data_IF_814077849768
#
_entry.id   IF_814077849768
#
_cell.length_a   1.000
_cell.length_b   1.000
_cell.length_c   1.000
_cell.angle_alpha   90.00
_cell.angle_beta   90.00
_cell.angle_gamma   90.00
#
_symmetry.space_group_name_H-M   'P 1'
#
loop_
_entity.id
_entity.type
_entity.pdbx_description
1 polymer ?
#
# COMPACT_ATOMS: atom_id res chain seq x y z
N UNK A 1 -34.79 -33.54 -5.32
CA UNK A 1 -32.97 -32.68 -4.96
C UNK A 1 -32.78 -33.28 -3.75
N UNK A 2 -32.62 -33.81 -3.14
CA UNK A 2 -32.42 -33.45 -0.87
C UNK A 2 -31.86 -32.33 -0.94
N UNK A 3 -32.46 -31.83 0.26
CA UNK A 3 -32.43 -30.69 0.92
C UNK A 3 -31.23 -30.57 1.72
N UNK A 4 -30.23 -31.57 2.07
CA UNK A 4 -29.36 -31.56 2.58
C UNK A 4 -28.41 -31.32 1.41
N UNK A 5 -28.18 -31.58 -0.03
CA UNK A 5 -27.40 -31.63 -1.09
C UNK A 5 -27.07 -29.76 -0.99
N UNK A 6 -28.21 -29.46 -1.26
CA UNK A 6 -28.77 -27.91 -1.26
C UNK A 6 -28.18 -27.08 -0.02
N UNK A 7 -27.79 -27.51 1.05
CA UNK A 7 -27.48 -26.56 2.18
C UNK A 7 -25.78 -26.91 2.46
N UNK A 8 -25.29 -28.33 1.77
CA UNK A 8 -24.01 -28.34 1.77
C UNK A 8 -23.35 -27.66 0.29
N UNK A 9 -24.14 -27.21 -0.50
CA UNK A 9 -23.75 -26.71 -1.40
C UNK A 9 -24.01 -25.32 -1.27
N UNK A 10 -24.65 -24.71 -0.45
CA UNK A 10 -24.57 -22.96 0.05
C UNK A 10 -23.39 -23.08 1.20
N UNK A 11 -23.07 -24.08 2.12
CA UNK A 11 -22.27 -24.38 2.76
C UNK A 11 -20.48 -23.67 1.94
N UNK A 12 -20.40 -24.53 1.15
CA UNK A 12 -19.28 -24.87 0.14
C UNK A 12 -19.51 -23.54 -0.38
N UNK A 13 -19.95 -22.78 -1.57
CA UNK A 13 -20.02 -21.64 -1.82
C UNK A 13 -19.86 -20.64 -0.74
N UNK A 14 -20.30 -20.10 0.64
CA UNK A 14 -19.99 -19.57 1.06
C UNK A 14 -18.45 -19.54 1.99
N UNK A 15 -17.95 -20.73 2.01
CA UNK A 15 -16.73 -20.67 2.39
C UNK A 15 -15.48 -20.38 1.05
N UNK A 16 -15.82 -20.79 -0.04
CA UNK A 16 -15.09 -20.05 -1.34
C UNK A 16 -15.35 -18.38 -1.53
N UNK A 17 -16.32 -17.90 -0.82
CA UNK A 17 -16.23 -16.49 -1.17
C UNK A 17 -15.57 -16.08 0.31
N UNK A 18 -14.29 -15.70 0.31
CA UNK A 18 -13.38 -15.04 0.88
C UNK A 18 -13.14 -13.25 0.07
N UNK A 19 -14.15 -12.82 1.00
CA UNK A 19 -14.15 -11.27 0.18
C UNK A 19 -13.16 -10.57 1.92
N UNK A 20 -12.02 -10.57 0.79
CA UNK A 20 -10.73 -9.67 1.39
C UNK A 20 -10.32 -8.10 1.04
N UNK A 21 -11.62 -7.79 2.58
CA UNK A 21 -11.24 -6.57 2.08
C UNK A 21 -11.16 -6.38 3.86
N UNK A 22 -10.54 -5.47 4.83
CA UNK A 22 -9.28 -4.53 4.21
C UNK A 22 -8.02 -5.49 3.90
N UNK A 23 -7.23 -4.99 3.08
CA UNK A 23 -6.31 -5.65 2.04
C UNK A 23 -5.14 -5.36 2.91
N UNK A 24 -5.10 -4.39 3.74
CA UNK A 24 -3.78 -4.22 4.47
C UNK A 24 -4.31 -4.95 6.39
N UNK A 25 -3.24 -4.94 6.73
CA UNK A 25 -3.54 -5.47 8.75
C UNK A 25 -4.32 -4.31 9.05
N UNK A 26 -5.31 -4.90 9.85
CA UNK A 26 -6.62 -3.93 10.50
C UNK A 26 -6.12 -2.99 11.40
N UNK A 27 -4.61 -2.79 12.00
CA UNK A 27 -3.73 -1.94 12.49
C UNK A 27 -3.67 -0.62 11.75
N UNK A 28 -3.50 -1.23 10.64
CA UNK A 28 -2.85 -0.22 9.46
C UNK A 28 -3.67 0.33 9.13
N UNK A 29 -3.19 2.09 9.42
CA UNK A 29 -4.12 3.34 9.11
C UNK A 29 -3.28 4.03 8.37
N UNK A 30 -3.23 3.69 6.56
CA UNK A 30 -2.52 4.29 5.49
C UNK A 30 -3.54 5.38 5.10
N UNK A 31 -4.36 6.60 5.36
CA UNK A 31 -5.04 7.10 4.38
C UNK A 31 -4.42 8.00 3.29
N UNK A 32 -4.90 8.41 1.94
CA UNK A 32 -4.83 9.06 0.89
C UNK A 32 -3.93 8.20 0.34
N UNK A 33 -4.03 6.85 0.66
CA UNK A 33 -2.77 5.58 0.10
C UNK A 33 -3.24 6.22 -1.77
N UNK A 34 -1.88 6.38 -2.71
CA UNK A 34 -2.16 6.51 -4.31
C UNK A 34 -1.79 4.85 -4.45
N UNK A 35 -2.38 3.74 -5.08
CA UNK A 35 -1.92 3.04 -5.80
C UNK A 35 -0.98 3.48 -6.99
N UNK A 36 0.09 2.93 -7.18
CA UNK A 36 1.28 2.39 -8.58
C UNK A 36 1.47 0.80 -8.56
N UNK A 37 2.39 1.26 -9.78
CA UNK A 37 2.48 -0.56 -10.48
C UNK A 37 4.38 0.29 -10.96
N UNK A 38 5.23 -1.32 -10.32
CA UNK A 38 6.34 -0.97 -10.19
C UNK A 38 6.86 -1.85 -10.99
N UNK A 39 7.91 -2.41 -11.46
CA UNK A 39 9.09 -3.55 -11.56
C UNK A 39 9.50 -3.77 -10.41
N UNK A 40 9.52 -4.97 -9.96
CA UNK A 40 9.91 -5.47 -8.93
C UNK A 40 10.95 -5.42 -9.06
N UNK A 41 12.21 -4.89 -7.50
CA UNK A 41 13.23 -4.94 -7.13
C UNK A 41 14.37 -6.30 -7.86
N UNK A 42 13.52 -6.81 -6.55
CA UNK A 42 13.97 -8.02 -6.53
C UNK A 42 14.45 -9.58 -7.13
N UNK A 43 12.92 -8.80 -8.30
CA UNK A 43 12.43 -9.96 -9.17
C UNK A 43 12.57 -9.36 -10.91
N UNK A 44 13.83 -8.73 -11.69
CA UNK A 44 13.23 -8.45 -13.02
C UNK A 44 12.21 -9.08 -13.70
N UNK A 45 11.59 -8.25 -14.05
CA UNK A 45 10.72 -8.76 -15.06
C UNK A 45 8.94 -8.73 -14.40
N UNK A 46 8.89 -9.06 -13.11
CA UNK A 46 7.66 -8.95 -12.26
C UNK A 46 7.45 -8.02 -11.54
N UNK A 47 6.16 -7.66 -11.42
CA UNK A 47 5.47 -6.20 -10.88
C UNK A 47 5.31 -6.63 -9.35
N UNK A 48 4.98 -5.44 -9.01
CA UNK A 48 4.76 -5.13 -7.54
C UNK A 48 3.67 -3.86 -7.46
N UNK A 49 2.26 -4.16 -7.13
CA UNK A 49 1.29 -3.10 -6.38
C UNK A 49 1.90 -2.60 -5.21
N UNK A 50 2.23 -1.13 -5.14
CA UNK A 50 2.66 -0.13 -4.07
C UNK A 50 1.69 1.06 -3.68
N UNK A 51 1.45 0.93 -2.52
CA UNK A 51 0.57 1.79 -1.59
C UNK A 51 1.57 2.79 -1.03
N UNK A 52 1.12 4.10 -1.34
CA UNK A 52 2.45 4.74 -0.49
C UNK A 52 1.25 6.22 0.11
N UNK A 53 1.17 6.22 1.42
CA UNK A 53 0.54 7.10 1.87
C UNK A 53 1.07 7.88 3.49
N UNK A 54 0.29 8.95 3.69
CA UNK A 54 0.31 9.11 5.03
C UNK A 54 0.32 8.13 6.17
N UNK A 55 1.01 8.28 7.33
CA UNK A 55 0.61 6.98 8.37
C UNK A 55 0.46 7.78 9.60
N UNK A 56 -1.27 7.14 9.72
CA UNK A 56 -1.62 8.06 11.16
C UNK A 56 -1.48 6.78 12.35
N UNK A 57 -0.51 7.38 12.84
CA UNK A 57 0.14 6.67 14.07
C UNK A 57 -0.77 6.42 15.30
N UNK A 58 -1.87 6.64 15.19
CA UNK A 58 -3.05 6.10 16.43
C UNK A 58 -4.28 6.47 15.48
N UNK A 59 -4.99 5.92 15.68
CA UNK A 59 -6.56 6.58 15.61
C UNK A 59 -7.48 7.79 16.15
N UNK A 60 -6.43 8.17 17.08
CA UNK A 60 -6.74 9.59 17.46
C UNK A 60 -5.90 10.84 16.90
N UNK A 61 -4.75 10.56 16.18
CA UNK A 61 -3.93 11.22 16.08
C UNK A 61 -4.06 11.44 14.23
N UNK A 62 -4.45 12.40 13.56
CA UNK A 62 -4.61 12.63 12.26
C UNK A 62 -3.03 12.80 11.87
N UNK A 63 -2.67 12.30 10.86
CA UNK A 63 -1.28 11.83 10.43
C UNK A 63 -0.23 11.71 11.23
N UNK A 64 0.45 11.00 10.58
CA UNK A 64 2.00 10.93 11.43
C UNK A 64 2.98 12.06 10.86
N UNK A 65 4.15 11.52 11.79
CA UNK A 65 5.94 12.01 10.86
C UNK A 65 5.78 11.20 9.39
N UNK A 66 5.46 10.39 9.23
CA UNK A 66 6.39 9.72 8.18
C UNK A 66 5.28 9.38 6.83
N UNK A 67 5.39 8.98 5.91
CA UNK A 67 5.37 8.48 4.51
C UNK A 67 5.83 7.04 4.93
N UNK A 68 4.48 6.08 4.35
CA UNK A 68 4.95 4.37 4.81
C UNK A 68 4.68 4.07 3.39
N UNK A 69 5.05 2.82 3.38
CA UNK A 69 4.80 2.20 1.99
C UNK A 69 4.38 0.52 1.86
N UNK A 70 3.51 0.07 1.46
CA UNK A 70 3.40 -1.19 1.32
C UNK A 70 3.35 -1.40 0.17
N UNK A 71 3.34 -3.11 -0.79
CA UNK A 71 3.67 -3.57 -1.41
C UNK A 71 3.04 -4.92 -1.57
N UNK A 72 2.78 -5.36 -2.62
CA UNK A 72 2.26 -6.72 -2.60
C UNK A 72 2.76 -6.87 -4.61
N UNK A 73 3.10 -8.24 -4.66
CA UNK A 73 3.32 -8.95 -5.95
C UNK A 73 1.92 -8.82 -6.80
N UNK A 74 1.54 -8.29 -8.10
CA UNK A 74 0.47 -8.20 -8.78
C UNK A 74 -0.19 -9.11 -9.32
N UNK A 75 0.01 -10.65 -8.85
CA UNK A 75 -0.35 -11.33 -9.41
C UNK A 75 -1.19 -12.26 -7.67
N UNK A 76 -0.45 -11.52 -6.41
CA UNK A 76 -1.36 -12.26 -5.48
C UNK A 76 -1.30 -11.01 -3.98
N UNK A 77 -2.42 -10.08 -4.32
CA UNK A 77 -2.59 -8.80 -3.70
C UNK A 77 -2.99 -9.48 -2.56
N UNK A 78 -3.10 -10.57 -1.76
CA UNK A 78 -3.37 -11.00 -0.41
C UNK A 78 -1.94 -10.95 0.31
N UNK A 79 -0.44 -11.14 -0.51
CA UNK A 79 0.86 -11.07 0.00
C UNK A 79 1.38 -9.52 0.42
N UNK A 80 0.96 -8.60 1.10
CA UNK A 80 1.17 -7.16 1.02
C UNK A 80 2.26 -7.34 2.63
N UNK A 81 3.17 -6.62 2.14
CA UNK A 81 4.79 -6.01 2.98
C UNK A 81 4.85 -5.39 3.31
N UNK A 82 5.08 -4.79 4.45
CA UNK A 82 5.15 -3.39 4.97
C UNK A 82 6.80 -3.28 4.54
N UNK A 83 6.57 -2.06 3.77
CA UNK A 83 8.15 -1.58 3.09
C UNK A 83 8.93 -0.48 4.41
N UNK A 84 7.99 -0.06 5.09
CA UNK A 84 8.65 1.02 5.89
C UNK A 84 8.48 2.23 5.65
N UNK A 85 8.53 3.01 6.70
CA UNK A 85 8.51 4.53 6.57
C UNK A 85 9.82 4.83 5.30
N UNK A 86 9.28 5.30 4.34
CA UNK A 86 10.38 5.50 3.31
C UNK A 86 10.23 7.35 3.18
N UNK A 87 9.80 8.45 3.66
CA UNK A 87 9.56 9.46 3.54
C UNK A 87 9.54 10.11 5.67
N UNK A 88 10.47 10.92 6.19
CA UNK A 88 10.41 11.62 7.47
C UNK A 88 10.77 13.32 7.27
N UNK A 89 10.18 13.93 7.86
CA UNK A 89 10.69 15.64 8.48
C UNK A 89 10.92 15.65 9.52
N UNK A 90 12.12 16.50 9.29
CA UNK A 90 12.22 16.65 10.93
C UNK A 90 13.32 18.18 10.77
N UNK A 91 12.25 19.20 11.28
CA UNK A 91 13.04 20.49 11.35
C UNK A 91 13.05 21.24 12.56
N UNK A 92 13.42 22.29 13.22
CA UNK A 92 13.12 23.05 14.08
C UNK A 92 12.76 21.67 15.41
N UNK A 93 13.90 21.23 15.45
CA UNK A 93 13.82 20.30 16.90
C UNK A 93 12.41 19.42 17.08
N UNK A 94 11.55 19.11 16.15
CA UNK A 94 10.32 18.27 16.05
C UNK A 94 10.61 17.44 14.95
N UNK A 95 9.44 16.43 14.78
CA UNK A 95 9.11 15.89 13.68
C UNK A 95 7.83 17.07 12.48
N UNK A 96 7.60 16.82 11.65
CA UNK A 96 6.52 17.49 11.18
C UNK A 96 5.66 16.78 10.82
N UNK A 97 4.25 16.91 10.06
CA UNK A 97 3.52 15.98 10.09
C UNK A 97 3.65 16.15 8.41
N UNK A 98 3.28 14.63 8.31
CA UNK A 98 3.00 14.25 6.78
C UNK A 98 1.83 13.96 6.41
N UNK A 99 1.44 14.29 5.39
CA UNK A 99 0.31 14.36 4.40
C UNK A 99 0.18 13.71 2.89
N UNK A 100 -0.55 13.28 2.16
CA UNK A 100 -1.22 12.64 1.01
C UNK A 100 -0.04 13.10 -0.17
N UNK A 101 0.91 12.05 -0.23
CA UNK A 101 1.93 11.59 -0.88
C UNK A 101 1.67 11.78 -2.49
N UNK A 102 2.41 11.86 -3.32
CA UNK A 102 3.02 11.29 -4.57
C UNK A 102 3.88 10.46 -5.05
N UNK A 103 4.10 9.50 -5.51
CA UNK A 103 5.11 9.13 -5.92
C UNK A 103 5.14 8.83 -7.98
N UNK A 104 6.33 9.39 -8.54
CA UNK A 104 6.05 9.49 -9.84
C UNK A 104 7.61 8.15 -10.58
N UNK A 105 7.14 7.76 -11.27
CA UNK A 105 8.63 6.64 -11.77
C UNK A 105 8.41 8.00 -13.17
N UNK A 106 9.83 8.13 -13.85
CA UNK A 106 10.31 8.54 -14.68
C UNK A 106 11.51 8.08 -15.59
N UNK A 107 11.38 7.73 -17.14
CA UNK A 107 12.16 6.92 -17.14
C UNK A 107 12.61 7.82 -18.43
N UNK A 108 14.13 7.94 -18.34
CA UNK A 108 15.07 8.38 -19.39
C UNK A 108 15.58 7.50 -20.60
N UNK A 109 14.90 8.50 -21.74
CA UNK A 109 14.25 7.99 -22.84
C UNK A 109 15.38 7.10 -23.82
N UNK A 110 16.81 8.43 -23.48
CA UNK A 110 17.95 7.46 -23.67
C UNK A 110 18.63 6.42 -23.26
N UNK A 111 18.40 6.26 -21.87
CA UNK A 111 18.96 5.54 -21.27
C UNK A 111 18.30 4.51 -20.54
N UNK A 112 17.05 4.30 -20.86
CA UNK A 112 16.20 3.63 -20.47
C UNK A 112 15.87 3.38 -18.94
N UNK A 113 17.01 4.69 -18.11
CA UNK A 113 17.29 4.96 -16.65
C UNK A 113 15.40 4.88 -15.91
N UNK A 114 15.26 4.27 -14.96
CA UNK A 114 14.18 4.56 -13.87
C UNK A 114 14.72 5.64 -12.65
N UNK A 115 14.12 6.73 -12.41
CA UNK A 115 14.10 7.40 -11.21
C UNK A 115 12.79 7.93 -10.62
N UNK A 116 12.88 7.51 -9.54
CA UNK A 116 11.30 7.44 -8.76
C UNK A 116 11.56 8.67 -7.74
N UNK A 117 10.65 9.64 -8.22
CA UNK A 117 10.27 10.81 -7.51
C UNK A 117 8.91 10.90 -6.42
N UNK A 118 9.31 10.85 -5.02
CA UNK A 118 8.67 11.05 -3.85
C UNK A 118 8.24 12.57 -3.81
N UNK A 119 6.89 12.69 -3.81
CA UNK A 119 6.31 14.19 -3.53
C UNK A 119 5.75 14.58 -2.02
N UNK A 120 6.28 14.66 -0.63
CA UNK A 120 5.70 14.45 0.20
C UNK A 120 5.55 15.66 0.38
N UNK A 121 3.88 15.69 0.95
CA UNK A 121 3.35 16.94 1.77
C UNK A 121 3.73 17.52 3.16
N UNK A 122 4.26 18.38 3.71
CA UNK A 122 4.03 18.64 5.32
C UNK A 122 3.26 20.14 5.00
N UNK A 123 3.31 20.30 6.27
CA UNK A 123 2.76 21.70 7.19
C UNK A 123 3.61 23.17 6.23
N UNK A 124 4.92 23.03 6.02
CA UNK A 124 5.59 23.75 6.02
C UNK A 124 6.07 24.69 7.00
#
# INVERSE_FOLDING_TARGET
MNRFFLLLTFVALAVAGRAQNPYLPLWEHLPDGEPRVFEDPDQPGKFRAYIIGSHDVTNTAYCGPDIRMWSAPVEDLTQWRDEGPIFTWFTGGQWDTMYAPDLVEVRDKATGKKTYWLYPHSRG
#
